data_IF_661370047595
#
_entry.id   IF_661370047595
#
_cell.length_a   1.000
_cell.length_b   1.000
_cell.length_c   1.000
_cell.angle_alpha   90.00
_cell.angle_beta   90.00
_cell.angle_gamma   90.00
#
_symmetry.space_group_name_H-M   'P 1'
#
loop_
_entity.id
_entity.type
_entity.pdbx_description
1 polymer ?
#
# COMPACT_ATOMS: atom_id res chain seq x y z
N UNK A 1 16.69 21.76 -12.23
CA UNK A 1 16.05 20.58 -12.50
C UNK A 1 16.79 19.88 -12.23
N UNK A 2 17.53 18.70 -11.00
CA UNK A 2 17.98 17.88 -10.90
C UNK A 2 17.32 16.71 -11.18
N UNK A 3 17.50 15.54 -11.82
CA UNK A 3 17.63 14.42 -11.77
C UNK A 3 18.50 13.55 -10.75
N UNK A 4 18.02 12.65 -10.01
CA UNK A 4 18.54 11.47 -9.62
C UNK A 4 18.11 9.88 -10.37
N UNK A 5 19.50 9.14 -10.53
CA UNK A 5 19.18 8.02 -11.46
C UNK A 5 18.20 8.16 -13.26
N UNK A 6 17.95 7.18 -13.57
CA UNK A 6 16.81 7.44 -14.88
C UNK A 6 15.78 7.81 -14.99
N UNK A 7 15.98 9.31 -15.54
CA UNK A 7 14.76 10.49 -15.74
C UNK A 7 13.91 9.89 -16.87
N UNK A 8 14.00 8.93 -17.90
CA UNK A 8 13.60 8.30 -18.59
C UNK A 8 12.09 7.06 -17.61
N UNK A 9 12.32 6.81 -16.89
CA UNK A 9 11.68 5.85 -15.94
C UNK A 9 10.81 6.64 -15.18
N UNK A 10 10.91 7.70 -14.70
CA UNK A 10 10.09 8.36 -13.89
C UNK A 10 9.20 9.83 -14.13
N UNK A 11 9.94 10.17 -16.01
CA UNK A 11 9.39 11.41 -16.51
C UNK A 11 8.39 10.53 -17.81
N UNK A 12 7.21 11.06 -18.23
CA UNK A 12 6.46 10.39 -19.34
C UNK A 12 7.70 11.00 -20.85
N UNK A 13 7.60 9.73 -21.60
CA UNK A 13 8.60 10.41 -22.70
C UNK A 13 7.92 11.59 -23.61
N UNK A 14 8.13 12.71 -24.34
CA UNK A 14 7.43 13.46 -25.28
C UNK A 14 7.64 12.90 -26.18
N UNK A 15 6.63 12.29 -27.42
CA UNK A 15 6.56 12.03 -28.36
C UNK A 15 7.42 12.94 -29.66
N UNK A 16 8.38 12.94 -29.82
CA UNK A 16 8.66 13.34 -31.73
C UNK A 16 9.81 13.09 -31.47
N UNK A 17 11.26 12.45 -31.20
CA UNK A 17 12.40 12.57 -31.91
C UNK A 17 13.17 11.35 -31.49
N UNK A 18 14.01 11.15 -32.89
CA UNK A 18 14.82 9.82 -33.15
C UNK A 18 15.84 9.83 -31.74
N UNK A 19 15.69 8.27 -31.49
CA UNK A 19 16.64 7.64 -30.43
C UNK A 19 17.96 8.23 -30.45
N UNK A 20 18.36 9.54 -29.58
CA UNK A 20 20.00 9.95 -29.34
C UNK A 20 20.08 9.07 -28.18
N UNK A 21 21.17 8.42 -28.95
CA UNK A 21 21.95 7.41 -27.83
C UNK A 21 21.42 7.91 -26.34
N UNK A 22 21.04 6.47 -25.71
CA UNK A 22 20.72 6.55 -24.40
C UNK A 22 22.05 7.14 -23.07
N UNK A 23 21.61 8.28 -22.71
CA UNK A 23 22.78 8.74 -21.93
C UNK A 23 21.97 8.41 -20.55
N UNK A 24 23.11 6.83 -20.27
CA UNK A 24 23.45 6.48 -18.93
C UNK A 24 21.91 6.32 -18.21
N UNK A 25 21.40 5.23 -18.37
CA UNK A 25 20.40 4.03 -18.23
C UNK A 25 20.65 3.76 -16.24
N UNK A 26 21.47 4.65 -15.45
CA UNK A 26 21.67 4.28 -14.43
C UNK A 26 20.96 4.80 -12.84
N UNK A 27 20.13 3.50 -12.52
CA UNK A 27 19.44 3.39 -11.52
C UNK A 27 20.01 4.22 -10.53
N UNK A 28 19.87 5.25 -9.38
CA UNK A 28 20.71 4.85 -7.92
C UNK A 28 20.32 3.72 -7.16
N UNK A 29 20.65 3.01 -7.14
CA UNK A 29 20.95 1.18 -6.69
C UNK A 29 21.95 1.90 -4.88
N UNK A 30 21.07 1.62 -4.00
CA UNK A 30 21.87 1.24 -2.59
C UNK A 30 21.51 -0.03 -1.36
N UNK A 31 22.07 -0.63 -0.71
CA UNK A 31 21.87 -1.80 0.16
C UNK A 31 20.96 -0.79 1.38
N UNK A 32 20.03 -1.48 1.83
CA UNK A 32 18.85 -1.40 2.81
C UNK A 32 18.05 -2.42 3.14
N UNK A 33 18.43 -2.70 4.65
CA UNK A 33 17.18 -3.10 5.18
C UNK A 33 17.91 -4.49 4.36
N UNK A 34 18.87 -5.46 4.23
CA UNK A 34 20.07 -6.33 3.65
C UNK A 34 18.92 -6.47 2.56
N UNK A 35 18.02 -5.87 1.77
CA UNK A 35 17.96 -5.79 0.10
C UNK A 35 18.57 -4.75 -0.58
N UNK A 36 17.68 -4.24 -1.77
CA UNK A 36 18.31 -3.91 -2.70
C UNK A 36 17.18 -2.38 -2.43
N UNK A 37 17.53 -1.03 -2.91
CA UNK A 37 16.66 0.03 -3.36
C UNK A 37 17.55 0.37 -4.53
N UNK A 38 16.22 0.10 -5.59
CA UNK A 38 16.47 1.14 -6.75
C UNK A 38 16.03 2.53 -6.44
N UNK A 39 16.33 3.81 -7.01
CA UNK A 39 15.56 5.01 -6.90
C UNK A 39 15.80 5.70 -7.85
N UNK A 40 14.64 6.19 -8.35
CA UNK A 40 14.96 7.43 -9.85
C UNK A 40 14.12 8.86 -9.63
N UNK A 41 14.74 10.11 -9.50
CA UNK A 41 13.91 11.35 -8.94
C UNK A 41 14.15 12.27 -10.05
N UNK A 42 13.21 12.98 -9.96
CA UNK A 42 13.20 14.52 -10.31
C UNK A 42 12.79 15.47 -9.66
N UNK A 43 13.15 16.79 -9.84
CA UNK A 43 12.89 17.81 -9.08
C UNK A 43 13.43 18.94 -9.38
N UNK A 44 12.34 19.94 -9.68
CA UNK A 44 12.66 21.31 -9.93
C UNK A 44 13.37 21.81 -9.05
N UNK A 45 14.13 23.20 -8.66
CA UNK A 45 14.83 24.22 -8.30
C UNK A 45 14.38 25.36 -8.01
N UNK A 46 13.06 25.23 -7.49
CA UNK A 46 12.30 26.78 -7.18
C UNK A 46 12.28 26.67 -5.84
N UNK A 47 11.77 28.13 -5.55
CA UNK A 47 11.23 28.33 -3.85
C UNK A 47 10.07 27.03 -4.05
N UNK A 48 9.37 26.51 -4.47
CA UNK A 48 8.50 25.61 -4.27
C UNK A 48 8.96 24.68 -5.32
N UNK A 49 9.50 23.34 -4.78
CA UNK A 49 10.03 22.43 -5.70
C UNK A 49 9.05 21.32 -5.67
N UNK A 50 8.83 21.14 -7.35
CA UNK A 50 8.31 20.09 -7.75
C UNK A 50 9.17 18.79 -7.84
N UNK A 51 8.33 17.51 -7.57
CA UNK A 51 8.88 16.19 -7.52
C UNK A 51 8.26 15.12 -8.10
N UNK A 52 8.99 14.21 -8.76
CA UNK A 52 8.43 13.00 -8.72
C UNK A 52 9.63 12.10 -8.09
N UNK A 53 9.48 10.74 -7.56
CA UNK A 53 10.08 9.96 -7.40
C UNK A 53 9.50 8.31 -7.22
N UNK A 54 10.59 7.44 -7.54
CA UNK A 54 9.96 6.35 -7.94
C UNK A 54 11.30 5.33 -7.07
N UNK A 55 10.66 4.41 -6.41
CA UNK A 55 11.45 3.72 -5.57
C UNK A 55 10.69 1.89 -6.25
N UNK A 56 11.98 1.23 -5.86
CA UNK A 56 11.50 -0.26 -6.10
C UNK A 56 12.52 -1.21 -5.27
N UNK A 57 12.00 -1.83 -3.75
CA UNK A 57 12.35 -2.69 -3.37
C UNK A 57 12.57 -3.68 -3.74
N UNK A 58 13.75 -4.83 -3.72
CA UNK A 58 13.87 -5.81 -3.68
C UNK A 58 14.33 -6.47 -2.43
N UNK A 59 14.04 -8.08 -2.32
CA UNK A 59 14.61 -8.79 -0.92
C UNK A 59 15.11 -7.89 0.20
N UNK A 60 14.02 -7.03 0.31
CA UNK A 60 14.17 -6.32 1.93
C UNK A 60 14.04 -7.45 2.80
N UNK A 61 14.67 -7.32 3.68
CA UNK A 61 14.27 -8.24 5.42
C UNK A 61 13.28 -7.36 6.29
N UNK A 62 12.37 -8.01 6.67
CA UNK A 62 10.91 -7.45 7.44
C UNK A 62 11.71 -7.30 8.89
N UNK A 63 12.22 -8.46 9.35
CA UNK A 63 13.04 -8.56 10.89
C UNK A 63 13.75 -7.32 10.79
N UNK A 64 15.05 -6.65 9.55
CA UNK A 64 15.70 -5.58 10.05
C UNK A 64 15.31 -4.56 9.74
N UNK A 65 14.16 -4.05 9.07
CA UNK A 65 13.34 -3.04 8.97
C UNK A 65 12.49 -3.09 10.27
N UNK A 66 12.29 -3.96 11.51
CA UNK A 66 11.35 -4.10 12.46
C UNK A 66 12.81 -3.02 13.23
N UNK A 67 13.55 -4.37 13.31
CA UNK A 67 14.52 -3.82 14.15
C UNK A 67 15.03 -2.32 14.51
N UNK A 68 15.30 -1.71 13.04
CA UNK A 68 15.89 -0.33 12.81
C UNK A 68 14.64 0.87 13.12
N UNK A 69 13.83 0.68 12.34
CA UNK A 69 12.53 2.02 12.46
C UNK A 69 10.88 1.23 13.13
N UNK A 70 10.97 0.14 13.89
CA UNK A 70 10.19 0.01 15.37
C UNK A 70 10.02 -0.21 16.14
N UNK A 71 8.68 0.19 17.19
CA UNK A 71 9.51 0.51 18.70
C UNK A 71 8.86 -1.07 19.16
N UNK A 72 9.54 -2.00 19.48
CA UNK A 72 8.92 -3.21 20.29
C UNK A 72 8.15 -4.61 19.52
N UNK A 73 8.30 -4.44 18.13
CA UNK A 73 8.34 -5.94 17.82
C UNK A 73 9.41 -6.08 17.24
N UNK A 74 9.48 -7.70 17.96
CA UNK A 74 11.09 -8.05 17.92
C UNK A 74 11.16 -9.29 16.95
N UNK A 75 9.66 -10.18 16.64
CA UNK A 75 10.06 -11.46 15.95
C UNK A 75 8.84 -11.30 14.53
N UNK A 76 9.15 -9.85 14.10
CA UNK A 76 8.97 -10.12 12.84
C UNK A 76 9.77 -10.58 11.84
N UNK A 77 8.92 -11.40 10.76
CA UNK A 77 10.10 -12.31 9.60
C UNK A 77 9.63 -11.97 7.85
N UNK A 78 10.30 -11.90 7.10
CA UNK A 78 9.71 -12.08 5.97
C UNK A 78 10.67 -11.11 5.20
N UNK A 79 10.43 -11.61 3.41
CA UNK A 79 10.99 -10.85 2.45
C UNK A 79 9.96 -9.52 1.88
N UNK A 80 10.68 -8.52 2.00
CA UNK A 80 9.51 -7.38 1.52
C UNK A 80 9.89 -7.02 0.09
N UNK A 81 8.99 -6.94 -0.79
CA UNK A 81 9.37 -6.40 -2.03
C UNK A 81 8.00 -5.70 -2.58
N UNK A 82 8.53 -4.55 -2.70
CA UNK A 82 7.82 -3.32 -3.57
C UNK A 82 8.06 -2.68 -4.32
N UNK A 83 7.27 -1.67 -4.61
CA UNK A 83 7.59 -0.06 -5.21
C UNK A 83 6.19 0.69 -5.07
N UNK A 84 7.07 2.11 -5.39
CA UNK A 84 5.83 3.92 -4.90
C UNK A 84 6.87 4.50 -5.95
N UNK A 85 5.76 4.87 -6.06
CA UNK A 85 5.46 6.18 -7.08
C UNK A 85 5.01 7.40 -6.76
N UNK A 86 5.53 8.27 -6.35
CA UNK A 86 5.29 9.66 -5.85
C UNK A 86 5.40 10.73 -6.41
N UNK A 87 4.76 12.12 -6.45
CA UNK A 87 5.13 13.16 -6.72
C UNK A 87 4.50 13.98 -5.84
N UNK A 88 5.11 15.49 -6.13
CA UNK A 88 4.49 16.51 -4.54
C UNK A 88 5.31 18.02 -5.11
N UNK A 89 4.42 18.78 -4.34
CA UNK A 89 5.19 19.97 -4.39
C UNK A 89 5.37 20.87 -2.91
N UNK A 90 6.43 21.47 -3.10
CA UNK A 90 7.24 22.13 -1.66
C UNK A 90 7.32 21.43 -0.54
N UNK A 91 7.04 20.84 0.56
CA UNK A 91 7.33 20.41 1.89
C UNK A 91 5.88 19.98 2.30
N UNK A 92 4.81 20.87 2.15
CA UNK A 92 3.54 20.44 2.81
C UNK A 92 2.96 18.50 2.64
N UNK A 93 3.27 18.27 3.33
CA UNK A 93 2.62 16.35 3.00
C UNK A 93 1.92 16.27 2.36
N UNK A 94 0.46 17.22 2.27
CA UNK A 94 -0.72 17.69 1.68
C UNK A 94 -0.46 17.51 0.31
N UNK A 95 0.19 17.71 0.20
CA UNK A 95 0.72 18.00 -1.92
C UNK A 95 1.39 17.03 -2.09
N UNK A 96 1.51 15.47 -1.40
CA UNK A 96 2.41 14.51 -1.66
C UNK A 96 1.04 13.66 -2.36
N UNK A 97 1.42 13.13 -3.90
CA UNK A 97 0.42 12.17 -4.15
C UNK A 97 1.53 10.90 -4.40
N UNK A 98 0.33 10.12 -4.49
CA UNK A 98 1.17 8.72 -4.88
C UNK A 98 0.69 7.29 -4.87
N UNK A 99 1.43 6.44 -5.32
CA UNK A 99 0.33 4.70 -5.27
C UNK A 99 1.62 3.85 -4.82
N UNK A 100 1.44 2.30 -4.61
CA UNK A 100 2.86 1.83 -4.85
C UNK A 100 2.12 0.53 -3.60
N UNK A 101 2.52 -0.94 -3.92
CA UNK A 101 2.02 -1.65 -3.44
C UNK A 101 3.37 -2.08 -2.70
N UNK A 102 3.23 -2.98 -1.55
CA UNK A 102 4.48 -3.92 -0.86
C UNK A 102 3.86 -5.41 -0.73
N UNK A 103 4.53 -6.28 -0.96
CA UNK A 103 4.46 -7.63 -1.16
C UNK A 103 5.13 -8.11 0.00
N UNK A 104 4.62 -8.96 1.27
CA UNK A 104 5.88 -9.49 1.60
C UNK A 104 5.60 -10.89 2.39
N UNK A 105 6.36 -12.15 1.77
CA UNK A 105 6.59 -13.39 1.71
C UNK A 105 8.11 -14.07 1.91
N UNK A 106 8.14 -14.77 2.65
CA UNK A 106 7.13 -15.39 3.90
C UNK A 106 6.64 -14.57 4.87
N UNK A 107 5.89 -14.20 5.39
CA UNK A 107 4.91 -12.82 5.97
C UNK A 107 5.00 -13.27 7.90
N UNK A 108 5.90 -13.16 8.76
CA UNK A 108 5.35 -13.48 10.10
C UNK A 108 5.26 -12.45 10.56
N UNK A 109 3.75 -11.67 10.53
CA UNK A 109 3.66 -10.67 10.76
C UNK A 109 2.47 -10.67 12.21
N UNK A 110 2.44 -11.76 13.13
CA UNK A 110 1.47 -12.18 14.36
C UNK A 110 1.45 -10.71 15.33
N UNK A 111 3.63 -10.10 15.21
CA UNK A 111 2.97 -9.18 16.79
C UNK A 111 2.48 -8.08 16.26
N UNK A 112 2.80 -7.67 15.49
CA UNK A 112 2.01 -6.50 14.36
C UNK A 112 0.50 -6.50 15.44
N UNK A 113 0.80 -5.13 16.36
CA UNK A 113 -0.69 -4.44 17.24
C UNK A 113 -1.52 -4.68 16.28
N UNK A 114 -2.10 -4.64 15.15
CA UNK A 114 -3.23 -4.52 14.82
C UNK A 114 -3.48 -5.70 14.60
N UNK A 115 -2.81 -6.56 14.15
CA UNK A 115 -3.37 -8.12 14.05
C UNK A 115 -3.24 -8.80 15.59
N UNK A 116 -2.99 -8.73 16.66
CA UNK A 116 -2.71 -9.02 17.79
C UNK A 116 -4.22 -8.42 18.37
N UNK A 117 -4.75 -7.30 18.30
CA UNK A 117 -6.02 -6.84 18.41
C UNK A 117 -7.03 -7.48 17.70
N UNK A 118 -7.28 -7.73 16.12
CA UNK A 118 -7.74 -8.61 15.49
C UNK A 118 -8.29 -10.13 16.26
N UNK A 119 -6.95 -10.79 16.42
CA UNK A 119 -6.84 -12.39 17.24
C UNK A 119 -7.55 -11.90 18.42
N UNK A 120 -7.75 -10.95 19.26
CA UNK A 120 -8.01 -10.66 20.39
C UNK A 120 -9.67 -10.74 20.14
N UNK A 121 -10.45 -10.08 19.55
CA UNK A 121 -11.60 -10.16 18.88
C UNK A 121 -12.25 -10.92 18.48
N UNK A 122 -11.53 -12.22 17.45
CA UNK A 122 -12.00 -13.24 16.85
C UNK A 122 -11.65 -14.42 17.90
N UNK A 123 -11.19 -14.23 19.15
CA UNK A 123 -11.08 -15.25 20.53
C UNK A 123 -10.16 -16.30 19.85
N UNK A 124 -9.25 -16.03 18.92
CA UNK A 124 -8.72 -16.85 18.72
C UNK A 124 -7.45 -16.68 19.19
N UNK A 125 -7.26 -18.43 19.58
CA UNK A 125 -5.74 -18.44 19.92
C UNK A 125 -4.70 -18.10 19.08
N UNK A 126 -3.31 -17.01 19.72
CA UNK A 126 -2.22 -16.85 19.00
C UNK A 126 -1.89 -17.99 17.87
N UNK A 127 -1.92 -17.81 16.52
CA UNK A 127 -1.77 -19.40 15.60
C UNK A 127 -0.22 -19.17 15.97
N UNK A 128 0.20 -20.44 15.57
CA UNK A 128 1.66 -20.82 15.17
C UNK A 128 2.42 -19.98 14.39
N UNK A 129 3.54 -19.40 14.89
CA UNK A 129 4.28 -17.79 14.22
C UNK A 129 4.01 -18.10 12.67
N UNK A 130 3.83 -18.97 11.90
CA UNK A 130 3.01 -19.02 10.47
C UNK A 130 1.80 -18.61 10.33
N UNK A 131 1.15 -18.10 10.86
CA UNK A 131 -0.31 -18.19 10.71
C UNK A 131 -0.63 -17.42 9.24
N UNK A 132 0.12 -16.36 8.71
CA UNK A 132 0.01 -15.83 7.61
C UNK A 132 1.48 -15.87 6.56
N UNK A 133 1.01 -16.31 5.36
CA UNK A 133 2.43 -17.21 4.86
C UNK A 133 2.57 -15.83 3.95
N UNK A 134 1.82 -14.93 3.41
CA UNK A 134 1.93 -13.94 2.58
C UNK A 134 1.13 -12.78 3.10
N UNK A 135 1.36 -11.79 2.81
CA UNK A 135 0.89 -9.93 3.13
C UNK A 135 1.20 -9.99 1.84
N UNK A 136 -0.09 -8.69 0.97
CA UNK A 136 -0.02 -7.66 0.19
C UNK A 136 -0.93 -6.26 0.42
N UNK A 137 0.09 -5.43 0.21
CA UNK A 137 -0.98 -3.98 0.41
C UNK A 137 -1.06 -2.99 -0.52
N UNK A 138 -1.73 -2.64 -1.41
CA UNK A 138 -1.98 -1.96 -2.05
C UNK A 138 -2.66 -1.14 -2.21
N UNK A 139 -1.67 0.32 -1.98
CA UNK A 139 -2.60 1.84 -1.43
C UNK A 139 -2.20 2.81 -2.56
N UNK A 140 -2.33 3.88 -2.20
CA UNK A 140 -2.78 5.29 -2.80
C UNK A 140 -2.38 6.57 -1.61
N UNK A 141 -1.61 7.32 -2.23
CA UNK A 141 -1.40 8.33 -0.66
C UNK A 141 -1.80 9.75 -1.95
N UNK A 142 -2.56 10.27 -0.93
CA UNK A 142 -3.07 11.53 -1.04
C UNK A 142 -3.82 11.89 0.34
N UNK A 143 -3.27 13.54 0.59
CA UNK A 143 -4.42 14.41 1.70
C UNK A 143 -3.42 13.91 3.19
N UNK A 144 -1.79 13.59 3.26
CA UNK A 144 -1.22 13.39 4.27
C UNK A 144 -1.43 11.90 4.51
N UNK A 145 -1.79 10.95 3.75
CA UNK A 145 -2.55 9.50 4.60
C UNK A 145 -2.57 8.93 3.33
N UNK A 146 -1.76 7.50 3.42
CA UNK A 146 -1.89 6.09 2.94
C UNK A 146 -3.67 5.66 2.52
N UNK A 147 -4.16 5.24 1.54
CA UNK A 147 -5.31 4.92 1.74
C UNK A 147 -5.54 3.73 1.13
N UNK A 148 -5.46 2.38 1.64
CA UNK A 148 -5.32 0.95 1.58
C UNK A 148 -6.87 0.47 0.41
N UNK A 149 -6.45 0.43 -0.47
CA UNK A 149 -7.50 0.04 -1.19
C UNK A 149 -7.59 -1.43 -1.14
N UNK A 150 -6.92 -2.73 -0.80
CA UNK A 150 -6.62 -3.81 -0.34
C UNK A 150 -5.52 -3.96 0.72
N UNK A 151 -5.78 -4.82 1.50
CA UNK A 151 -4.83 -4.98 2.65
C UNK A 151 -5.25 -6.90 2.24
N UNK A 152 -4.20 -7.41 2.29
CA UNK A 152 -4.29 -8.95 1.78
C UNK A 152 -3.79 -9.61 2.61
N UNK A 153 -3.97 -10.47 3.65
CA UNK A 153 -3.14 -11.07 4.26
C UNK A 153 -3.57 -12.86 4.23
N UNK A 154 -2.81 -13.56 3.47
CA UNK A 154 -3.28 -15.22 3.69
C UNK A 154 -2.56 -16.00 4.43
N UNK A 155 -3.28 -16.74 4.84
CA UNK A 155 -2.72 -17.74 5.96
C UNK A 155 -3.72 -19.03 6.19
N UNK A 156 -2.60 -19.93 6.56
CA UNK A 156 -3.31 -21.29 6.45
C UNK A 156 -4.35 -21.31 7.75
N UNK A 157 -4.21 -20.59 9.02
CA UNK A 157 -5.30 -20.51 9.97
C UNK A 157 -6.13 -19.44 9.79
N UNK A 158 -5.80 -18.15 8.71
CA UNK A 158 -7.22 -17.33 8.91
C UNK A 158 -6.27 -16.74 7.53
N UNK A 159 -8.10 -15.63 6.87
CA UNK A 159 -7.29 -15.11 5.66
C UNK A 159 -7.97 -13.54 5.64
N UNK A 160 -7.39 -12.97 6.33
CA UNK A 160 -7.90 -11.12 6.44
C UNK A 160 -7.62 -10.43 5.05
N UNK A 161 -8.79 -9.56 4.84
CA UNK A 161 -8.92 -8.80 3.70
C UNK A 161 -9.49 -7.48 4.65
N UNK A 162 -8.85 -6.72 4.15
CA UNK A 162 -8.39 -5.24 5.04
C UNK A 162 -8.62 -3.75 4.29
N UNK A 163 -9.71 -2.56 3.87
CA UNK A 163 -9.45 -1.53 3.31
C UNK A 163 -9.18 -0.71 4.33
N UNK A 164 -8.99 0.92 3.69
CA UNK A 164 -9.46 1.99 4.36
C UNK A 164 -8.01 2.62 5.03
N UNK A 165 -7.63 3.83 5.49
CA UNK A 165 -6.40 4.51 6.01
C UNK A 165 -5.42 4.91 6.70
N UNK A 166 -4.52 5.19 6.94
CA UNK A 166 -3.71 5.22 8.06
C UNK A 166 -3.13 6.64 7.63
N UNK A 167 -2.98 7.40 8.55
CA UNK A 167 -2.33 9.05 8.05
C UNK A 167 -0.97 8.74 8.50
N UNK A 168 -0.26 10.14 8.20
CA UNK A 168 1.02 10.61 8.09
C UNK A 168 1.66 10.05 9.96
N UNK A 169 0.28 10.64 10.81
CA UNK A 169 0.67 10.85 11.76
C UNK A 169 0.74 9.56 12.77
N UNK A 170 0.39 8.24 11.98
CA UNK A 170 0.14 7.46 12.65
C UNK A 170 -1.25 7.09 13.05
N UNK A 171 -2.46 7.94 12.17
CA UNK A 171 -3.93 7.60 12.89
C UNK A 171 -4.14 6.09 11.57
N UNK A 172 -5.39 5.58 12.38
CA UNK A 172 -5.90 4.63 11.77
C UNK A 172 -7.26 4.55 11.49
N UNK A 173 -7.98 4.13 10.36
CA UNK A 173 -9.01 3.76 10.35
C UNK A 173 -8.97 2.58 9.09
N UNK A 174 -8.85 1.18 9.53
CA UNK A 174 -9.25 0.51 8.91
C UNK A 174 -10.14 -0.32 9.37
N UNK A 175 -11.02 -1.27 8.45
CA UNK A 175 -11.40 -2.05 8.22
C UNK A 175 -11.42 -3.28 7.23
N UNK A 176 -11.38 -4.59 8.75
CA UNK A 176 -10.85 -6.02 8.00
C UNK A 176 -11.93 -7.16 8.08
N UNK A 177 -12.21 -7.89 6.97
CA UNK A 177 -12.76 -8.78 6.85
C UNK A 177 -12.33 -10.35 7.11
N UNK A 178 -12.57 -11.07 7.72
CA UNK A 178 -12.33 -12.39 8.10
C UNK A 178 -13.17 -13.54 7.66
N UNK A 179 -12.29 -14.37 6.41
CA UNK A 179 -13.28 -15.71 6.63
C UNK A 179 -12.52 -16.48 7.62
N UNK A 180 -13.32 -17.55 8.37
CA UNK A 180 -12.60 -18.34 9.46
C UNK A 180 -12.51 -19.91 8.30
N UNK A 181 -11.99 -21.01 8.55
CA UNK A 181 -11.91 -21.96 8.17
C UNK A 181 -13.49 -22.72 8.77
N UNK A 182 -14.03 -23.49 8.62
CA UNK A 182 -15.74 -24.18 9.19
C UNK A 182 -15.06 -25.07 9.70
N UNK A 183 -14.03 -25.23 10.81
CA UNK A 183 -13.77 -26.13 11.67
C UNK A 183 -14.06 -25.71 13.01
N UNK A 184 -14.92 -25.74 13.54
CA UNK A 184 -15.86 -25.99 14.98
C UNK A 184 -15.42 -25.18 16.25
N UNK A 185 -14.50 -23.83 15.88
CA UNK A 185 -15.24 -23.61 17.00
C UNK A 185 -16.01 -22.66 17.76
N UNK A 186 -16.78 -23.22 18.45
CA UNK A 186 -17.76 -22.06 19.18
C UNK A 186 -17.76 -21.00 19.55
N UNK A 187 -18.17 -19.77 18.80
CA UNK A 187 -17.85 -18.18 19.15
C UNK A 187 -19.35 -17.90 19.19
N UNK A 188 -19.26 -17.14 21.06
CA UNK A 188 -20.45 -16.96 21.31
C UNK A 188 -21.25 -15.64 20.73
N UNK A 189 -20.33 -14.94 19.68
CA UNK A 189 -20.63 -13.45 19.06
C UNK A 189 -21.61 -13.93 17.84
N UNK A 190 -21.91 -15.44 17.62
CA UNK A 190 -22.42 -15.78 16.50
C UNK A 190 -23.87 -15.31 16.59
N UNK A 191 -24.86 -15.21 17.75
CA UNK A 191 -26.21 -14.42 18.38
C UNK A 191 -26.73 -13.38 17.61
N UNK A 192 -25.30 -12.22 17.17
CA UNK A 192 -25.03 -10.96 16.15
C UNK A 192 -25.31 -11.55 14.54
N UNK A 193 -24.42 -12.60 14.19
CA UNK A 193 -24.37 -12.27 13.23
C UNK A 193 -25.37 -13.92 12.25
N UNK A 194 -26.40 -14.32 13.43
CA UNK A 194 -27.14 -15.10 12.29
C UNK A 194 -28.11 -14.62 11.48
N UNK A 195 -28.38 -13.27 10.61
CA UNK A 195 -29.35 -13.17 10.02
C UNK A 195 -28.44 -13.60 8.37
N UNK A 196 -28.40 -15.00 7.63
CA UNK A 196 -28.48 -15.44 6.42
C UNK A 196 -27.38 -14.78 5.47
N UNK A 197 -27.01 -13.42 5.97
CA UNK A 197 -26.64 -12.06 4.76
C UNK A 197 -24.97 -12.61 4.37
N UNK A 198 -24.27 -13.06 5.50
CA UNK A 198 -22.73 -12.65 4.78
C UNK A 198 -22.18 -13.52 5.12
N UNK A 199 -22.51 -15.36 4.63
CA UNK A 199 -22.08 -15.95 4.03
C UNK A 199 -20.47 -16.72 4.88
N UNK A 200 -20.84 -16.25 6.27
CA UNK A 200 -19.33 -16.57 7.37
C UNK A 200 -18.00 -15.60 7.56
N UNK A 201 -18.76 -14.28 7.12
CA UNK A 201 -17.48 -13.15 7.17
C UNK A 201 -17.72 -12.76 8.52
N UNK A 202 -17.06 -12.59 8.95
CA UNK A 202 -16.82 -11.51 10.50
C UNK A 202 -16.09 -9.90 9.61
N UNK A 203 -16.92 -9.18 10.38
CA UNK A 203 -16.30 -7.74 10.38
C UNK A 203 -16.11 -7.35 11.55
N UNK A 204 -14.92 -6.65 11.38
CA UNK A 204 -13.53 -6.02 12.09
C UNK A 204 -13.21 -3.96 12.19
N UNK A 205 -13.81 -3.96 12.66
CA UNK A 205 -12.71 -2.01 12.54
C UNK A 205 -12.05 -1.87 13.29
N UNK A 206 -10.96 -1.80 12.82
CA UNK A 206 -9.87 -1.07 13.72
C UNK A 206 -9.59 0.36 13.27
N UNK A 207 -9.25 1.11 14.73
CA UNK A 207 -9.02 2.72 15.35
C UNK A 207 -8.15 2.74 15.86
N UNK A 208 -7.49 4.22 16.22
CA UNK A 208 -7.09 4.92 17.32
C UNK A 208 -5.06 4.64 16.74
N UNK A 209 -3.99 4.35 17.01
CA UNK A 209 -2.78 4.99 16.46
C UNK A 209 -2.24 3.25 15.83
N UNK A 210 -1.07 3.44 15.57
CA UNK A 210 -0.35 2.55 14.56
C UNK A 210 0.36 1.38 15.86
N UNK A 211 0.80 2.06 16.83
CA UNK A 211 1.50 1.37 18.13
C UNK A 211 0.23 1.35 19.38
N UNK A 212 -0.56 1.61 19.19
CA UNK A 212 -2.19 1.68 20.10
C UNK A 212 -2.87 1.30 19.28
N UNK A 213 -3.15 0.09 18.68
CA UNK A 213 -4.47 0.08 17.65
C UNK A 213 -5.68 -0.04 18.61
N UNK A 214 -6.80 0.14 18.41
CA UNK A 214 -8.05 -0.90 19.20
C UNK A 214 -9.06 -1.15 18.14
N UNK A 215 -8.90 -2.77 18.54
CA UNK A 215 -10.06 -3.34 17.15
C UNK A 215 -11.52 -3.89 17.86
N UNK A 216 -12.98 -3.53 17.39
CA UNK A 216 -13.84 -4.40 17.38
C UNK A 216 -14.56 -4.64 16.28
N UNK A 217 -15.61 -5.86 16.83
CA UNK A 217 -16.65 -6.30 15.81
C UNK A 217 -17.35 -5.30 15.05
N UNK A 218 -17.54 -5.23 14.27
CA UNK A 218 -18.76 -4.24 13.40
C UNK A 218 -19.67 -5.61 12.48
N UNK A 219 -21.23 -4.67 12.40
CA UNK A 219 -21.62 -5.46 11.49
C UNK A 219 -21.24 -5.36 9.79
N UNK A 220 -21.83 -6.03 9.25
CA UNK A 220 -21.43 -5.95 7.59
C UNK A 220 -22.47 -5.92 7.64
N UNK A 221 -22.99 -4.82 7.47
CA UNK A 221 -24.50 -4.33 6.54
C UNK A 221 -24.25 -5.08 5.06
N UNK A 222 -25.38 -5.66 4.71
CA UNK A 222 -25.06 -5.61 3.08
C UNK A 222 -24.42 -5.62 2.45
N UNK A 223 -23.87 -7.04 1.71
CA UNK A 223 -22.53 -7.32 0.84
C UNK A 223 -23.06 -7.18 -0.21
N UNK A 224 -22.83 -6.12 -0.76
CA UNK A 224 -22.80 -5.02 -1.90
C UNK A 224 -22.04 -5.69 -2.70
N UNK A 225 -22.17 -5.47 -4.66
CA UNK A 225 -21.25 -6.05 -5.15
C UNK A 225 -19.93 -5.19 -5.62
N UNK A 226 -19.19 -4.19 -4.81
CA UNK A 226 -17.89 -3.92 -4.43
C UNK A 226 -17.60 -4.97 -3.22
N UNK A 227 -18.15 -4.85 -2.18
CA UNK A 227 -17.41 -5.89 -1.04
C UNK A 227 -17.17 -6.98 -1.80
N UNK A 228 -18.54 -7.90 -2.22
CA UNK A 228 -18.36 -9.21 -2.77
C UNK A 228 -17.18 -9.12 -3.63
N UNK A 229 -17.27 -8.47 -4.67
CA UNK A 229 -15.61 -8.04 -5.61
C UNK A 229 -14.89 -8.07 -4.76
N UNK A 230 -14.57 -6.91 -3.62
CA UNK A 230 -13.33 -7.05 -2.96
C UNK A 230 -12.67 -8.40 -2.17
N UNK A 231 -14.22 -9.19 -1.40
CA UNK A 231 -13.74 -10.08 -1.01
C UNK A 231 -13.31 -11.76 -1.83
N UNK A 232 -14.01 -11.32 -2.94
CA UNK A 232 -13.40 -12.97 -3.80
C UNK A 232 -12.47 -12.46 -4.72
N UNK A 233 -11.75 -11.46 -4.46
CA UNK A 233 -10.54 -11.06 -5.33
C UNK A 233 -9.25 -11.85 -4.94
N UNK A 234 -8.71 -12.57 -5.72
CA UNK A 234 -7.31 -13.37 -5.68
C UNK A 234 -5.89 -12.62 -5.83
N UNK A 235 -5.56 -12.25 -4.83
CA UNK A 235 -4.31 -11.21 -5.33
C UNK A 235 -3.35 -12.05 -6.11
N UNK A 236 -2.65 -10.74 -6.70
CA UNK A 236 -1.60 -11.40 -8.05
C UNK A 236 -0.35 -11.69 -7.29
N UNK A 237 -0.16 -13.05 -7.00
CA UNK A 237 0.79 -13.61 -6.30
C UNK A 237 2.83 -13.55 -6.94
N UNK A 238 2.36 -13.19 -8.15
CA UNK A 238 3.72 -12.41 -8.58
C UNK A 238 4.78 -11.17 -8.13
N UNK A 239 5.65 -11.05 -8.52
CA UNK A 239 6.42 -10.28 -8.08
C UNK A 239 5.75 -8.42 -8.43
N UNK A 240 5.85 -7.90 -7.58
CA UNK A 240 5.31 -6.59 -7.46
C UNK A 240 5.55 -5.89 -9.14
N UNK A 241 4.42 -5.75 -9.92
CA UNK A 241 5.08 -4.97 -11.22
C UNK A 241 5.02 -3.44 -10.57
N UNK A 242 5.82 -2.91 -11.16
CA UNK A 242 5.71 -1.34 -11.39
C UNK A 242 4.85 -0.96 -12.76
N UNK A 243 3.93 0.26 -12.01
CA UNK A 243 2.44 0.53 -13.16
C UNK A 243 3.86 0.91 -14.22
N UNK A 244 3.28 1.08 -15.49
CA UNK A 244 4.04 2.11 -16.79
C UNK A 244 3.97 3.43 -15.78
N UNK A 245 4.72 4.33 -16.53
CA UNK A 245 4.83 5.81 -16.07
C UNK A 245 3.33 6.25 -16.85
N UNK A 246 2.88 7.52 -15.98
CA UNK A 246 1.73 8.15 -16.86
C UNK A 246 2.35 8.70 -18.09
N UNK A 247 1.17 8.63 -19.47
CA UNK A 247 1.65 9.20 -20.67
C UNK A 247 1.94 10.76 -20.84
N UNK A 248 3.00 11.10 -21.75
CA UNK A 248 3.04 13.01 -21.61
C UNK A 248 1.53 13.58 -21.15
N UNK A 249 1.52 14.40 -20.12
CA UNK A 249 0.86 15.35 -20.55
C UNK A 249 0.87 16.10 -22.18
N UNK A 250 0.00 16.54 -22.81
CA UNK A 250 -0.19 16.35 -24.01
C UNK A 250 -0.06 18.43 -23.24
N UNK A 251 1.30 18.97 -24.00
CA UNK A 251 0.99 20.37 -23.67
C UNK A 251 -0.29 21.31 -24.11
N UNK A 252 -1.04 21.36 -23.08
CA UNK A 252 -1.78 22.49 -23.73
C UNK A 252 -1.29 23.73 -24.66
N UNK A 253 -1.81 23.48 -26.30
CA UNK A 253 -1.50 24.28 -26.95
C UNK A 253 -2.01 25.53 -26.52
N UNK A 254 -1.49 26.47 -26.52
CA UNK A 254 -1.81 27.74 -26.08
C UNK A 254 -3.07 28.05 -27.63
N UNK A 255 -4.84 28.34 -27.49
CA UNK A 255 -5.37 28.37 -27.81
C UNK A 255 -5.24 30.06 -28.33
N UNK A 256 -4.75 30.36 -29.70
CA UNK A 256 -4.69 31.55 -30.08
C UNK A 256 -5.89 32.48 -29.93
N UNK A 257 -6.28 33.44 -29.05
CA UNK A 257 -7.16 33.76 -29.26
C UNK A 257 -7.29 34.31 -30.88
N UNK A 258 -8.28 34.17 -31.19
CA UNK A 258 -9.09 35.15 -31.98
C UNK A 258 -9.05 36.11 -32.77
N UNK A 259 -8.09 36.61 -33.46
CA UNK A 259 -7.75 37.61 -33.90
C UNK A 259 -8.58 38.71 -34.46
N UNK A 260 -8.57 39.78 -33.25
CA UNK A 260 -9.60 40.82 -33.29
C UNK A 260 -9.49 41.84 -34.96
N UNK A 261 -9.72 41.43 -35.91
CA UNK A 261 -9.92 42.75 -36.91
C UNK A 261 -10.71 43.78 -36.13
N UNK A 262 -10.33 45.13 -35.66
CA UNK A 262 -11.08 46.11 -35.69
C UNK A 262 -11.08 46.59 -36.80
N UNK A 263 -12.31 47.58 -37.31
CA UNK A 263 -13.01 47.81 -38.49
C UNK A 263 -11.70 49.38 -38.98
#
# INVERSE_FOLDING_TARGET
MIAIGSRDSVLPRASGHAPRAASTNRHVTARAIDGIIELDAVATLEDEPTYRVRVLLKDGRLEKYAREYMHGEKDLRGVMNGWLVLSGRGSDPRNVRGRGQLKIQPAELYELPILVQILNVLRLAPPDKTAFRYALLDFDIADAQFRFKGIYLDGTTLSLRGRGTAAFDGTLTLDFYSMLPRTQYPIPVVNVLLREATRGWVGIEVRGKVDAPVARTKPIPNLDETLKGFLSALPKLGPPVLPPPPPPSRRYSPVHPPAYRFP
#
